data_IF_249182315076
#
_entry.id   IF_249182315076
#
_cell.length_a   1.000
_cell.length_b   1.000
_cell.length_c   1.000
_cell.angle_alpha   90.00
_cell.angle_beta   90.00
_cell.angle_gamma   90.00
#
_symmetry.space_group_name_H-M   'P 1'
#
loop_
_entity.id
_entity.type
_entity.pdbx_description
1 polymer ?
#
# COMPACT_ATOMS: atom_id res chain seq x y z
N UNK A 1 -8.89 30.42 -7.44
CA UNK A 1 -8.54 30.20 -6.08
C UNK A 1 -7.27 29.02 -6.68
N UNK A 2 -6.00 28.38 -6.73
CA UNK A 2 -5.79 26.98 -6.69
C UNK A 2 -5.34 26.64 -5.40
N UNK A 3 -6.13 25.76 -4.52
CA UNK A 3 -6.14 25.28 -3.41
C UNK A 3 -4.81 24.74 -3.92
N UNK A 4 -3.96 24.78 -3.17
CA UNK A 4 -2.50 23.64 -3.16
C UNK A 4 -3.07 22.71 -2.33
N UNK A 5 -3.71 21.85 -2.72
CA UNK A 5 -3.85 19.99 -2.58
C UNK A 5 -2.15 19.57 -2.24
N UNK A 6 -1.64 19.99 -1.47
CA UNK A 6 -0.38 19.30 -0.86
C UNK A 6 -0.42 18.12 -0.26
N UNK A 7 0.07 17.01 -1.49
CA UNK A 7 0.11 15.33 -0.70
C UNK A 7 1.22 15.96 0.45
N UNK A 8 1.14 14.71 1.26
CA UNK A 8 1.88 14.67 2.45
C UNK A 8 3.40 13.26 2.28
N UNK A 9 4.20 13.41 2.43
CA UNK A 9 5.10 12.04 1.89
C UNK A 9 5.04 11.50 3.27
N UNK A 10 5.06 10.30 3.63
CA UNK A 10 5.35 9.29 4.78
C UNK A 10 6.08 8.19 4.25
N UNK A 11 7.49 8.45 4.89
CA UNK A 11 8.26 7.16 4.91
C UNK A 11 7.72 5.95 5.97
N UNK A 12 7.81 4.83 4.96
CA UNK A 12 7.72 3.50 5.90
C UNK A 12 8.70 2.60 5.50
N UNK A 13 9.77 2.54 6.39
CA UNK A 13 10.67 1.62 6.14
C UNK A 13 11.76 1.36 4.66
N UNK A 14 11.89 2.65 4.64
CA UNK A 14 12.86 3.32 3.71
C UNK A 14 12.22 3.93 2.21
N UNK A 15 10.81 3.57 2.38
CA UNK A 15 9.86 3.47 1.11
C UNK A 15 9.40 4.78 1.31
N UNK A 16 9.32 5.79 0.31
CA UNK A 16 8.16 6.99 0.32
C UNK A 16 6.92 6.46 -0.50
N UNK A 17 5.71 7.20 0.34
CA UNK A 17 4.05 7.12 -0.01
C UNK A 17 4.04 8.61 -0.27
N UNK A 18 3.06 9.09 -1.06
CA UNK A 18 2.42 10.44 -1.57
C UNK A 18 0.93 10.19 -1.12
N UNK A 19 0.96 10.84 0.64
CA UNK A 19 -1.03 10.91 1.35
C UNK A 19 -1.19 11.79 -0.02
N UNK A 20 -2.76 11.67 -0.41
CA UNK A 20 -3.10 12.65 -1.40
C UNK A 20 -4.16 13.73 0.17
N UNK A 21 -4.22 14.63 -0.44
CA UNK A 21 -4.68 15.78 0.69
C UNK A 21 -6.17 15.35 1.07
N UNK A 22 -6.38 15.46 2.20
CA UNK A 22 -7.83 15.09 3.41
C UNK A 22 -8.08 13.74 3.54
N UNK A 23 -6.79 12.75 3.20
CA UNK A 23 -6.62 11.76 4.26
C UNK A 23 -5.88 11.97 5.09
N UNK A 24 -6.04 11.48 6.57
CA UNK A 24 -5.71 11.78 8.01
C UNK A 24 -5.27 10.47 8.33
N UNK A 25 -4.27 10.30 9.00
CA UNK A 25 -4.04 9.05 9.47
C UNK A 25 -4.87 8.57 10.88
N UNK A 26 -5.02 6.94 10.69
CA UNK A 26 -6.06 5.97 11.71
C UNK A 26 -5.45 5.53 12.83
N UNK A 27 -4.81 5.91 13.99
CA UNK A 27 -4.04 5.29 14.52
C UNK A 27 -4.79 4.00 15.27
N UNK A 28 -5.91 4.09 15.10
CA UNK A 28 -6.68 3.09 16.01
C UNK A 28 -7.24 1.60 15.17
N UNK A 29 -6.50 1.70 13.70
CA UNK A 29 -6.57 0.51 13.61
C UNK A 29 -5.42 -0.15 13.86
N UNK A 30 -5.28 -1.58 14.81
CA UNK A 30 -4.05 -2.46 14.46
C UNK A 30 -4.25 -3.15 13.49
N UNK A 31 -3.54 -2.94 12.43
CA UNK A 31 -3.62 -3.69 11.04
C UNK A 31 -1.71 -4.68 10.96
N UNK A 32 -2.42 -5.94 12.30
CA UNK A 32 -1.63 -7.20 12.29
C UNK A 32 -0.20 -7.25 13.51
N UNK A 33 -0.20 -8.37 14.30
CA UNK A 33 0.58 -8.41 14.97
C UNK A 33 1.81 -9.41 14.67
N UNK A 34 3.06 -9.03 14.74
CA UNK A 34 4.01 -9.60 14.32
C UNK A 34 4.47 -11.22 14.33
N UNK A 35 3.38 -11.86 13.99
CA UNK A 35 3.88 -13.65 14.78
C UNK A 35 3.67 -14.55 13.55
N UNK A 36 3.41 -14.08 12.24
CA UNK A 36 3.30 -15.52 11.18
C UNK A 36 3.78 -14.73 9.73
N UNK A 37 3.76 -13.43 9.47
CA UNK A 37 4.18 -13.15 8.18
C UNK A 37 5.43 -12.33 7.87
N UNK A 38 6.11 -12.20 8.66
CA UNK A 38 7.57 -11.26 9.23
C UNK A 38 7.51 -10.02 9.52
N UNK A 39 8.26 -8.68 9.55
CA UNK A 39 7.89 -7.82 9.87
C UNK A 39 6.70 -6.79 9.10
N UNK A 40 5.78 -6.62 9.42
CA UNK A 40 5.05 -5.36 8.27
C UNK A 40 4.73 -4.12 9.01
N UNK A 41 5.08 -3.09 8.73
CA UNK A 41 5.50 -1.77 8.93
C UNK A 41 4.28 -1.30 8.18
N UNK A 42 3.03 -0.90 8.68
CA UNK A 42 1.87 -0.91 8.07
C UNK A 42 1.47 0.81 8.68
N UNK A 43 0.39 1.44 7.66
CA UNK A 43 0.01 2.74 8.29
C UNK A 43 -1.54 2.60 7.05
N UNK A 44 -2.76 2.98 8.15
CA UNK A 44 -4.03 3.34 7.64
C UNK A 44 -4.44 4.94 7.31
N UNK A 45 -4.89 5.34 6.17
CA UNK A 45 -5.17 6.75 6.32
C UNK A 45 -6.88 6.95 5.61
N UNK A 46 -7.49 7.77 6.40
CA UNK A 46 -8.83 7.68 5.86
C UNK A 46 -9.28 9.00 5.79
N UNK A 47 -10.18 9.47 4.43
CA UNK A 47 -11.16 10.35 4.38
C UNK A 47 -12.23 10.67 5.32
N UNK A 48 -12.64 12.05 4.66
CA UNK A 48 -14.08 12.54 5.54
C UNK A 48 -15.27 11.89 5.15
N UNK A 49 -14.92 10.56 3.93
CA UNK A 49 -16.54 9.95 3.20
C UNK A 49 -16.18 8.47 3.72
N UNK A 50 -15.25 8.03 4.27
CA UNK A 50 -14.61 7.27 5.21
C UNK A 50 -13.75 6.24 3.49
N UNK A 51 -13.21 6.90 2.87
CA UNK A 51 -12.30 6.09 1.65
C UNK A 51 -11.07 5.56 2.32
N UNK A 52 -10.57 4.41 2.33
CA UNK A 52 -9.56 4.37 3.19
C UNK A 52 -7.76 4.00 2.28
N UNK A 53 -6.83 4.19 2.53
CA UNK A 53 -5.79 4.13 2.00
C UNK A 53 -5.16 3.47 3.37
N UNK A 54 -4.66 1.84 2.45
CA UNK A 54 -3.67 1.38 3.26
C UNK A 54 -2.28 1.21 2.50
N UNK A 55 -1.07 1.86 3.63
CA UNK A 55 0.25 1.18 3.04
C UNK A 55 0.82 0.57 4.03
N UNK A 56 1.92 0.11 3.30
CA UNK A 56 2.71 -0.98 4.10
C UNK A 56 3.78 -0.90 3.26
N UNK A 57 5.00 -2.09 4.23
CA UNK A 57 6.69 -2.37 3.86
C UNK A 57 6.40 -3.76 4.52
N UNK A 58 6.67 -4.84 4.02
CA UNK A 58 7.05 -5.87 4.84
C UNK A 58 8.48 -6.62 4.01
N UNK A 59 9.14 -6.66 5.27
CA UNK A 59 10.74 -7.24 5.27
C UNK A 59 10.38 -9.17 5.48
N UNK A 60 11.03 -9.48 4.53
CA UNK A 60 11.41 -11.03 4.92
C UNK A 60 12.61 -11.43 4.60
N UNK A 61 12.65 -12.37 5.86
CA UNK A 61 13.80 -12.99 6.49
C UNK A 61 14.38 -14.25 5.27
N UNK A 62 13.52 -14.36 4.15
CA UNK A 62 14.29 -15.64 3.20
C UNK A 62 13.01 -15.91 1.88
N UNK A 63 13.42 -17.18 1.34
CA UNK A 63 12.85 -17.30 -0.06
C UNK A 63 11.13 -16.71 -0.23
N UNK A 64 10.23 -17.27 1.00
CA UNK A 64 8.92 -16.84 0.73
C UNK A 64 8.26 -16.14 0.96
N UNK A 65 8.26 -15.03 0.42
CA UNK A 65 7.38 -14.13 0.10
C UNK A 65 6.03 -14.11 0.17
N UNK A 66 4.92 -14.89 0.98
CA UNK A 66 3.55 -15.53 0.85
C UNK A 66 2.94 -14.29 -0.20
N UNK A 67 2.80 -13.16 -0.38
CA UNK A 67 2.37 -12.45 -1.04
C UNK A 67 2.30 -12.60 -2.81
N UNK A 68 3.95 -12.78 -2.72
CA UNK A 68 4.41 -13.57 -3.77
C UNK A 68 4.44 -15.20 -4.57
N UNK A 69 4.12 -15.89 -3.32
CA UNK A 69 4.03 -16.89 -3.69
C UNK A 69 2.22 -17.21 -4.72
N UNK A 70 2.11 -18.20 -5.23
CA UNK A 70 0.22 -18.87 -5.99
C UNK A 70 -0.05 -19.23 -4.62
N UNK A 71 0.14 -19.25 -3.62
CA UNK A 71 -0.66 -19.47 -2.49
C UNK A 71 -1.75 -18.55 -2.02
N UNK A 72 -1.12 -17.12 -2.26
CA UNK A 72 -1.65 -16.36 -1.70
C UNK A 72 -2.75 -15.51 -3.04
N UNK A 73 -4.27 -15.08 -2.67
CA UNK A 73 -5.24 -15.05 -4.18
C UNK A 73 -4.72 -13.95 -4.59
N UNK A 74 -4.71 -13.54 -6.11
CA UNK A 74 -4.77 -12.49 -6.57
C UNK A 74 -5.38 -12.47 -8.12
N UNK A 75 -5.59 -11.38 -8.35
CA UNK A 75 -6.77 -11.21 -9.44
C UNK A 75 -5.54 -11.17 -10.94
N UNK A 76 -4.66 -10.57 -10.63
CA UNK A 76 -3.75 -10.58 -12.15
C UNK A 76 -2.99 -9.96 -11.56
N UNK A 77 -1.74 -9.71 -12.62
CA UNK A 77 -0.66 -8.83 -12.72
C UNK A 77 -1.01 -7.19 -13.52
N UNK A 78 -0.54 -6.17 -12.73
CA UNK A 78 -0.18 -5.08 -13.51
C UNK A 78 0.83 -3.97 -13.16
N UNK A 79 1.08 -2.97 -13.89
CA UNK A 79 2.26 -2.02 -13.78
C UNK A 79 1.57 -0.93 -13.50
N UNK A 80 2.29 -0.24 -12.52
CA UNK A 80 1.87 1.34 -11.91
C UNK A 80 2.86 1.93 -12.07
N UNK A 81 3.06 3.13 -12.49
CA UNK A 81 4.06 4.05 -12.53
C UNK A 81 5.91 3.22 -12.68
N UNK A 82 5.25 2.14 -13.54
CA UNK A 82 6.72 1.66 -14.10
C UNK A 82 7.38 0.00 -13.24
N UNK A 83 6.24 -0.01 -11.85
CA UNK A 83 6.59 -0.96 -10.86
C UNK A 83 5.71 -1.86 -11.57
N UNK A 84 6.17 -3.31 -11.49
CA UNK A 84 5.57 -4.32 -12.01
C UNK A 84 5.02 -5.11 -10.96
N UNK A 85 3.76 -5.77 -10.61
CA UNK A 85 3.46 -5.97 -9.16
C UNK A 85 1.95 -6.93 -9.48
N UNK A 86 1.37 -7.55 -8.39
CA UNK A 86 0.04 -8.45 -8.19
C UNK A 86 -0.68 -7.12 -8.01
N UNK A 87 -1.83 -7.50 -8.06
CA UNK A 87 -3.33 -7.04 -7.72
C UNK A 87 -4.33 -7.64 -7.37
N UNK A 88 -5.08 -7.52 -6.68
CA UNK A 88 -6.25 -7.72 -5.95
C UNK A 88 -7.56 -7.19 -5.07
N UNK A 89 -8.54 -7.30 -6.01
CA UNK A 89 -9.78 -6.61 -5.57
C UNK A 89 -10.38 -7.20 -4.37
N UNK A 90 -10.47 -6.26 -2.93
CA UNK A 90 -11.00 -7.13 -1.70
C UNK A 90 -12.62 -6.25 -1.65
N UNK A 91 -12.95 -7.29 -0.84
CA UNK A 91 -14.88 -7.63 -0.75
C UNK A 91 -14.93 -6.06 -0.16
N UNK A 92 -13.95 -5.18 0.37
CA UNK A 92 -14.18 -4.05 0.95
C UNK A 92 -14.19 -2.85 -0.52
N UNK A 93 -13.71 -3.30 -1.60
CA UNK A 93 -14.35 -2.33 -2.49
C UNK A 93 -12.86 -1.61 -2.53
N UNK A 94 -11.88 -2.12 -2.46
CA UNK A 94 -10.34 -1.98 -2.44
C UNK A 94 -9.64 -2.73 -3.59
N UNK A 95 -8.97 -1.85 -4.02
CA UNK A 95 -7.87 -1.96 -5.30
C UNK A 95 -6.62 -2.22 -4.15
N UNK A 96 -5.38 -3.44 -4.54
CA UNK A 96 -4.75 -3.42 -3.72
C UNK A 96 -3.76 -4.07 -4.90
N UNK A 97 -2.45 -3.22 -4.86
CA UNK A 97 -1.55 -3.28 -5.21
C UNK A 97 0.11 -3.65 -4.05
N UNK A 98 0.56 -4.96 -4.96
CA UNK A 98 1.95 -5.18 -4.46
C UNK A 98 3.13 -5.44 -5.30
N UNK A 99 3.63 -4.70 -5.53
CA UNK A 99 5.02 -4.52 -5.71
C UNK A 99 6.71 -5.51 -4.95
N UNK A 100 7.62 -5.68 -5.76
CA UNK A 100 8.63 -5.21 -4.84
C UNK A 100 9.57 -4.08 -5.13
N UNK A 101 10.10 -4.19 -3.79
CA UNK A 101 11.39 -3.10 -4.17
C UNK A 101 12.54 -3.42 -2.69
N UNK A 102 14.19 -3.52 -3.59
CA UNK A 102 14.95 -3.34 -2.63
C UNK A 102 14.98 -4.74 -1.73
N UNK A 103 14.42 -6.01 -2.21
CA UNK A 103 13.95 -6.76 -1.08
C UNK A 103 12.74 -6.75 -0.17
N UNK A 104 11.87 -6.20 -0.58
CA UNK A 104 10.69 -5.73 0.70
C UNK A 104 9.37 -5.88 -0.72
N UNK A 105 8.65 -6.43 0.32
CA UNK A 105 6.65 -6.30 -0.56
C UNK A 105 6.52 -4.70 -0.33
N UNK A 106 6.27 -3.92 -1.17
CA UNK A 106 5.63 -2.81 -1.10
C UNK A 106 3.97 -2.83 -1.12
N UNK A 107 3.01 -2.70 0.14
CA UNK A 107 1.78 -2.80 -0.02
C UNK A 107 1.14 -1.45 0.02
N UNK A 108 0.07 -1.39 -1.61
CA UNK A 108 -0.74 -0.26 -1.59
C UNK A 108 -2.01 -0.59 -1.71
N UNK A 109 -3.22 -0.34 -0.88
CA UNK A 109 -4.62 -0.72 -0.91
C UNK A 109 -5.32 1.21 -1.02
N UNK A 110 -6.03 1.33 -1.86
CA UNK A 110 -7.05 2.07 -1.85
C UNK A 110 -8.23 1.85 -2.90
N UNK A 111 -9.21 2.84 -2.60
CA UNK A 111 -10.32 2.44 -3.42
C UNK A 111 -10.69 2.36 -4.87
N UNK A 112 -9.26 2.97 -5.43
CA UNK A 112 -9.40 2.38 -6.96
C UNK A 112 -8.08 2.77 -7.23
N UNK A 113 -7.51 1.69 -8.61
CA UNK A 113 -6.12 1.51 -9.23
C UNK A 113 -5.51 3.50 -9.20
N UNK A 114 -6.30 4.44 -9.35
CA UNK A 114 -5.74 5.74 -10.33
C UNK A 114 -5.68 6.15 -8.53
N UNK A 115 -5.95 6.13 -7.46
CA UNK A 115 -5.72 6.89 -6.17
C UNK A 115 -4.04 6.09 -5.67
N UNK A 116 -3.90 4.16 -5.29
CA UNK A 116 -2.87 3.90 -5.72
C UNK A 116 -1.53 4.12 -6.50
N UNK A 117 -2.01 4.64 -7.72
CA UNK A 117 -1.11 5.46 -8.49
C UNK A 117 -0.39 6.99 -8.61
N UNK A 118 -1.30 7.88 -7.49
CA UNK A 118 -0.98 8.76 -6.83
C UNK A 118 -0.20 8.60 -5.45
N UNK A 119 -0.45 7.28 -5.19
CA UNK A 119 0.18 7.22 -3.48
C UNK A 119 1.14 6.78 -3.73
N UNK A 120 1.88 5.81 -4.63
CA UNK A 120 3.10 5.61 -5.43
C UNK A 120 4.14 6.93 -5.87
N UNK A 121 5.22 7.35 -4.98
CA UNK A 121 6.56 8.03 -5.41
C UNK A 121 7.49 7.54 -6.89
N UNK A 122 7.64 7.83 -7.46
CA UNK A 122 8.42 7.49 -8.50
C UNK A 122 9.66 8.07 -8.10
N UNK A 123 10.76 7.49 -8.14
CA UNK A 123 12.08 8.24 -7.99
C UNK A 123 12.68 8.55 -9.16
#
# INVERSE_FOLDING_TARGET
MIISSSSTIVTIDGVDFSIPAGYEENPDEKLYDESEFGRMDCKMYKDNQNNSILIGVMEFDGINNLLWTNEFPFDGYDTINGKEGKYFTSSMSNYVFVYLEDGKSVIIGANDKSVVSEIMVVK
#
